data_IF_818757937889
#
_entry.id   IF_818757937889
#
_cell.length_a   1.000
_cell.length_b   1.000
_cell.length_c   1.000
_cell.angle_alpha   90.00
_cell.angle_beta   90.00
_cell.angle_gamma   90.00
#
_symmetry.space_group_name_H-M   'P 1'
#
loop_
_entity.id
_entity.type
_entity.pdbx_description
1 polymer ?
#
# COMPACT_ATOMS: atom_id res chain seq x y z
N UNK A 1 0.27 5.57 15.19
CA UNK A 1 0.09 4.28 15.25
C UNK A 1 1.45 3.45 14.84
N UNK A 2 1.55 3.05 14.51
CA UNK A 2 2.73 2.29 13.98
C UNK A 2 3.01 1.69 12.56
N UNK A 3 4.07 1.56 12.26
CA UNK A 3 4.24 1.53 10.86
C UNK A 3 4.51 -0.09 10.32
N UNK A 4 3.48 -0.68 10.16
CA UNK A 4 3.09 -1.60 9.58
C UNK A 4 3.40 -1.61 7.94
N UNK A 5 4.93 -2.79 8.07
CA UNK A 5 4.68 -3.18 6.80
C UNK A 5 5.22 -4.75 6.15
N UNK A 6 4.14 -4.96 5.00
CA UNK A 6 4.54 -6.20 4.64
C UNK A 6 5.44 -6.41 3.63
N UNK A 7 6.04 -7.91 4.12
CA UNK A 7 7.13 -7.73 3.24
C UNK A 7 6.96 -9.02 2.34
N UNK A 8 7.08 -9.14 1.37
CA UNK A 8 6.95 -10.47 0.11
C UNK A 8 7.97 -11.04 -0.62
N UNK A 9 8.63 -11.90 0.06
CA UNK A 9 9.78 -12.61 -0.72
C UNK A 9 9.84 -13.40 -1.86
N UNK A 10 9.81 -13.31 -3.02
CA UNK A 10 9.62 -14.40 -4.21
C UNK A 10 10.22 -14.91 -4.30
N UNK A 11 9.63 -16.48 -4.59
CA UNK A 11 10.59 -17.78 -4.52
C UNK A 11 11.01 -17.98 -6.08
N UNK A 12 11.10 -19.02 -6.51
CA UNK A 12 11.68 -19.50 -7.49
C UNK A 12 10.59 -20.37 -8.52
N UNK A 13 9.42 -20.78 -7.52
CA UNK A 13 8.12 -21.16 -7.88
C UNK A 13 7.09 -20.24 -8.14
N UNK A 14 7.55 -18.93 -7.91
CA UNK A 14 6.13 -18.02 -8.18
C UNK A 14 5.52 -17.00 -7.32
N UNK A 15 6.06 -18.54 -5.95
CA UNK A 15 5.40 -18.24 -4.58
C UNK A 15 5.87 -16.94 -3.92
N UNK A 16 5.22 -16.44 -2.92
CA UNK A 16 5.68 -15.87 -1.62
C UNK A 16 5.87 -16.08 -0.29
N UNK A 17 7.32 -15.94 0.04
CA UNK A 17 7.62 -16.14 1.84
C UNK A 17 7.15 -14.35 2.15
N UNK A 18 6.42 -14.73 3.17
CA UNK A 18 5.72 -13.37 4.17
C UNK A 18 6.46 -12.87 4.93
N UNK A 19 6.67 -11.42 5.12
CA UNK A 19 7.14 -11.43 6.59
C UNK A 19 6.26 -10.22 6.96
N UNK A 20 6.16 -9.94 8.59
CA UNK A 20 5.56 -8.46 8.66
C UNK A 20 6.81 -8.09 9.37
N UNK A 21 6.93 -6.54 9.57
CA UNK A 21 7.19 -5.33 10.28
C UNK A 21 6.71 -4.24 11.22
N UNK A 22 6.76 -4.11 12.14
CA UNK A 22 6.05 -3.20 13.27
C UNK A 22 7.16 -2.34 14.03
N UNK A 23 7.57 -1.48 13.22
CA UNK A 23 8.62 -0.35 13.66
C UNK A 23 8.52 0.79 13.35
N UNK A 24 9.38 1.75 14.11
CA UNK A 24 9.62 3.48 13.86
C UNK A 24 9.79 3.69 12.35
N UNK A 25 10.29 5.08 12.64
CA UNK A 25 10.42 5.33 10.67
C UNK A 25 11.97 4.69 10.71
N UNK A 26 12.71 4.72 11.33
CA UNK A 26 14.14 4.01 10.46
C UNK A 26 14.32 2.98 10.73
N UNK A 27 14.09 2.28 10.92
CA UNK A 27 14.26 0.76 10.91
C UNK A 27 14.24 -0.25 9.38
N UNK A 28 15.06 -0.66 9.13
CA UNK A 28 14.79 -1.49 7.74
C UNK A 28 13.89 -2.76 8.54
N UNK A 29 12.89 -2.87 7.05
CA UNK A 29 11.84 -3.38 7.63
C UNK A 29 12.09 -4.92 7.10
N UNK A 30 13.05 -5.08 6.30
CA UNK A 30 13.35 -6.41 5.83
C UNK A 30 14.48 -7.29 6.80
N UNK A 31 15.11 -6.31 7.45
CA UNK A 31 15.83 -7.11 8.63
C UNK A 31 15.32 -7.06 9.86
N UNK A 32 14.11 -6.43 10.07
CA UNK A 32 13.19 -6.44 11.41
C UNK A 32 12.47 -7.28 11.21
N UNK A 33 12.07 -7.57 10.00
CA UNK A 33 10.42 -8.09 9.89
C UNK A 33 10.75 -9.55 10.77
N UNK A 34 9.66 -9.93 10.64
CA UNK A 34 9.46 -11.69 11.24
C UNK A 34 8.29 -12.36 10.50
N UNK A 35 8.74 -13.65 10.04
CA UNK A 35 7.87 -14.57 9.41
C UNK A 35 6.60 -14.09 9.34
N UNK A 36 5.49 -14.23 8.61
CA UNK A 36 4.50 -14.72 8.86
C UNK A 36 3.85 -15.33 8.36
N UNK A 37 3.90 -15.88 6.95
CA UNK A 37 3.90 -17.18 5.99
C UNK A 37 4.75 -17.69 5.34
N UNK A 38 4.75 -18.37 4.60
CA UNK A 38 5.27 -19.34 3.07
C UNK A 38 4.65 -19.69 2.48
N UNK A 39 4.87 -19.97 1.30
CA UNK A 39 4.44 -20.28 -0.27
C UNK A 39 3.10 -19.40 -0.35
N UNK A 40 2.99 -18.35 0.08
CA UNK A 40 1.89 -17.79 -0.28
C UNK A 40 1.35 -17.66 -2.03
N UNK A 41 0.34 -17.28 -2.35
CA UNK A 41 -0.25 -17.14 -3.92
C UNK A 41 0.07 -15.35 -3.93
N UNK A 42 0.36 -15.00 -4.93
CA UNK A 42 0.19 -13.23 -5.02
C UNK A 42 -1.15 -12.79 -4.37
N UNK A 43 -2.29 -13.51 -4.77
CA UNK A 43 -3.81 -13.29 -4.27
C UNK A 43 -3.79 -13.39 -2.85
N UNK A 44 -2.59 -14.35 -2.75
CA UNK A 44 -3.14 -14.40 -0.51
C UNK A 44 -1.82 -13.24 -0.22
N UNK A 45 -1.20 -12.73 -0.61
CA UNK A 45 -0.45 -11.50 -0.59
C UNK A 45 -1.15 -10.15 -0.37
N UNK A 46 -1.49 -9.86 -1.63
CA UNK A 46 -2.39 -8.98 -1.64
C UNK A 46 -3.78 -8.79 -0.91
N UNK A 47 -4.70 -10.05 -0.25
CA UNK A 47 -5.45 -9.91 0.61
C UNK A 47 -5.11 -9.80 1.80
N UNK A 48 -3.97 -10.39 2.18
CA UNK A 48 -3.31 -9.72 3.54
C UNK A 48 -3.41 -8.08 4.01
N UNK A 49 -3.42 -7.39 2.82
CA UNK A 49 -3.08 -5.91 2.90
C UNK A 49 -4.37 -5.28 3.30
N UNK A 50 -4.39 -4.61 4.01
CA UNK A 50 -5.42 -3.72 4.37
C UNK A 50 -5.08 -1.97 4.60
N UNK A 51 -6.04 -1.07 4.96
CA UNK A 51 -5.65 0.36 5.18
C UNK A 51 -4.72 0.30 6.52
N UNK A 52 -4.73 -0.74 7.27
CA UNK A 52 -3.44 -0.73 8.41
C UNK A 52 -2.21 -0.91 7.92
N UNK A 53 -2.02 -1.34 6.88
CA UNK A 53 -0.28 -1.17 6.50
C UNK A 53 -0.16 -0.02 5.89
N UNK A 54 1.35 0.76 5.99
CA UNK A 54 1.83 1.55 5.31
C UNK A 54 2.66 1.53 4.23
N UNK A 55 2.89 0.23 4.06
CA UNK A 55 3.91 -0.18 3.02
C UNK A 55 4.03 -1.61 2.86
N UNK A 56 4.31 -1.95 1.49
CA UNK A 56 4.11 -3.74 0.78
C UNK A 56 5.83 -3.72 0.39
N UNK A 57 6.58 -4.41 0.80
CA UNK A 57 7.79 -4.31 -0.15
C UNK A 57 7.88 -5.62 -0.71
N UNK A 58 8.18 -5.63 -1.69
CA UNK A 58 8.47 -6.86 -2.63
C UNK A 58 10.29 -7.37 -2.88
N UNK A 59 10.34 -8.46 -2.69
CA UNK A 59 12.22 -8.85 -2.74
C UNK A 59 11.79 -9.81 -3.92
N UNK A 60 11.97 -9.78 -4.92
CA UNK A 60 12.49 -10.62 -6.00
C UNK A 60 13.87 -10.57 -7.01
N UNK A 61 14.66 -10.38 -6.15
CA UNK A 61 15.78 -10.31 -7.22
C UNK A 61 16.37 -8.40 -7.11
N UNK A 62 15.39 -7.60 -6.94
CA UNK A 62 15.17 -6.24 -6.28
C UNK A 62 14.52 -6.16 -5.30
N UNK A 63 14.65 -4.74 -4.76
CA UNK A 63 13.54 -3.94 -4.23
C UNK A 63 12.67 -3.06 -4.24
N UNK A 64 11.38 -3.58 -4.43
CA UNK A 64 10.57 -2.65 -4.89
C UNK A 64 9.44 -2.50 -3.52
N UNK A 65 9.59 -1.30 -3.54
CA UNK A 65 8.35 -0.62 -2.57
C UNK A 65 6.96 0.09 -3.03
N UNK A 66 6.09 -0.09 -2.35
CA UNK A 66 4.62 0.15 -2.52
C UNK A 66 4.29 0.96 -1.18
N UNK A 67 3.91 2.16 -1.49
CA UNK A 67 2.80 3.01 -0.34
C UNK A 67 1.14 2.28 -0.26
N UNK A 68 0.97 2.03 0.81
CA UNK A 68 -0.45 1.61 0.70
C UNK A 68 -1.29 3.05 0.79
N UNK A 69 -1.75 3.16 -0.18
CA UNK A 69 -2.60 4.13 -0.27
C UNK A 69 -4.21 3.76 -0.04
N UNK A 70 -5.21 4.02 1.30
CA UNK A 70 -6.38 4.10 1.09
C UNK A 70 -7.13 4.94 1.17
N UNK A 71 -8.18 4.58 0.08
CA UNK A 71 -8.92 5.36 -0.31
C UNK A 71 -10.37 5.96 -0.01
N UNK A 72 -10.77 5.09 0.82
CA UNK A 72 -12.20 5.48 1.88
C UNK A 72 -11.69 6.64 2.71
N UNK A 73 -12.30 7.30 2.79
CA UNK A 73 -12.23 8.42 3.52
C UNK A 73 -12.54 8.48 4.92
N UNK A 74 -13.28 7.72 4.84
CA UNK A 74 -14.32 7.19 6.34
C UNK A 74 -14.17 6.60 7.05
N UNK A 75 -13.43 5.66 6.54
CA UNK A 75 -12.73 4.37 8.00
C UNK A 75 -13.33 3.27 8.01
N UNK A 76 -14.59 3.15 7.03
CA UNK A 76 -15.82 2.31 7.00
C UNK A 76 -15.35 1.04 6.31
N UNK A 77 -14.36 1.32 5.21
CA UNK A 77 -13.79 0.24 4.37
C UNK A 77 -12.06 -0.11 4.32
N UNK A 78 -11.79 -1.10 5.32
CA UNK A 78 -10.35 -0.75 4.90
C UNK A 78 -9.81 -1.75 4.41
N UNK A 79 -10.57 -2.53 3.46
CA UNK A 79 -9.86 -3.39 2.10
C UNK A 79 -9.56 -2.44 0.37
N UNK A 80 -10.18 -0.95 1.11
CA UNK A 80 -10.65 -0.34 -0.05
C UNK A 80 -9.22 0.58 -0.45
N UNK A 81 -8.40 -0.23 -0.62
CA UNK A 81 -7.06 0.47 -0.84
C UNK A 81 -6.46 0.35 -2.08
N UNK A 82 -5.24 1.22 -2.87
CA UNK A 82 -4.70 0.86 -3.89
C UNK A 82 -2.84 1.20 -3.38
N UNK A 83 -2.20 0.23 -4.48
CA UNK A 83 -0.55 0.26 -3.92
C UNK A 83 0.08 1.21 -4.99
N UNK A 84 0.47 2.43 -4.22
CA UNK A 84 1.30 3.19 -5.31
C UNK A 84 3.12 2.86 -5.30
N UNK A 85 3.44 3.35 -6.38
CA UNK A 85 4.84 3.37 -6.46
C UNK A 85 5.37 4.57 -6.74
N UNK A 86 6.49 4.77 -5.75
CA UNK A 86 7.00 5.67 -6.08
C UNK A 86 8.92 5.40 -5.50
N UNK A 87 9.37 6.92 -6.37
CA UNK A 87 10.72 6.77 -5.77
C UNK A 87 10.85 7.83 -4.77
N UNK A 88 10.64 8.19 -4.07
CA UNK A 88 10.25 8.73 -3.21
C UNK A 88 9.24 8.81 -2.02
N UNK A 89 9.44 7.76 -1.25
CA UNK A 89 8.10 7.29 -0.35
C UNK A 89 8.10 8.08 0.90
N UNK A 90 8.80 9.02 1.63
CA UNK A 90 8.60 9.70 2.54
C UNK A 90 8.30 11.25 1.90
N UNK A 91 8.78 11.83 0.87
CA UNK A 91 7.98 12.32 0.36
C UNK A 91 6.03 12.74 0.00
N UNK A 92 6.37 11.62 -0.90
CA UNK A 92 4.84 10.86 -1.34
C UNK A 92 4.31 10.89 -0.27
N UNK A 93 4.34 9.86 1.10
CA UNK A 93 3.66 10.09 2.48
C UNK A 93 3.16 10.82 2.82
N UNK A 94 3.78 12.44 2.72
CA UNK A 94 3.66 13.51 3.45
C UNK A 94 2.65 14.15 2.49
N UNK A 95 2.75 14.10 1.46
CA UNK A 95 1.57 14.82 0.64
C UNK A 95 0.08 13.53 0.53
N UNK A 96 0.74 12.86 0.85
CA UNK A 96 -0.92 11.60 0.96
C UNK A 96 -1.59 12.04 1.92
N UNK A 97 -0.71 12.31 3.34
CA UNK A 97 -1.87 12.47 4.48
C UNK A 97 -1.94 14.20 4.18
N UNK A 98 -1.51 15.04 3.73
CA UNK A 98 -2.22 16.07 3.51
C UNK A 98 -3.66 15.96 2.05
N UNK A 99 -3.37 15.38 1.16
CA UNK A 99 -4.44 15.36 0.59
C UNK A 99 -5.65 14.31 0.76
N UNK A 100 -5.30 13.42 2.11
CA UNK A 100 -6.15 12.38 2.97
C UNK A 100 -7.24 13.80 3.76
N UNK A 101 -6.53 14.77 4.62
CA UNK A 101 -7.16 15.60 5.26
C UNK A 101 -8.03 16.88 5.07
N UNK A 102 -7.30 17.08 3.29
CA UNK A 102 -8.15 18.06 2.68
C UNK A 102 -9.55 16.67 2.12
N UNK A 103 -9.24 15.85 1.83
CA UNK A 103 -10.58 14.95 0.96
C UNK A 103 -11.52 14.73 2.82
N UNK A 104 -10.81 14.95 3.96
CA UNK A 104 -11.89 14.65 5.12
C UNK A 104 -12.70 15.87 5.23
N UNK A 105 -12.20 17.01 5.10
CA UNK A 105 -12.59 18.52 5.45
C UNK A 105 -13.64 18.51 4.31
N UNK A 106 -13.65 18.43 3.16
CA UNK A 106 -14.13 18.14 2.18
C UNK A 106 -15.70 17.11 2.28
N UNK A 107 -15.61 16.24 3.07
CA UNK A 107 -17.00 15.19 3.56
C UNK A 107 -17.62 15.89 4.42
N UNK A 108 -16.98 16.43 5.54
CA UNK A 108 -17.09 17.16 6.67
C UNK A 108 -18.63 18.82 6.21
N UNK A 109 -18.48 18.86 4.97
CA UNK A 109 -18.50 19.79 4.45
C UNK A 109 -19.86 19.25 3.55
N UNK A 110 -21.33 20.17 3.39
CA UNK A 110 -22.62 19.79 2.91
C UNK A 110 -22.40 19.14 1.82
N UNK A 111 -22.83 18.19 1.44
CA UNK A 111 -23.56 17.87 0.25
C UNK A 111 -21.71 17.16 -0.91
N UNK A 112 -20.82 16.60 -0.36
CA UNK A 112 -20.05 16.11 -0.88
C UNK A 112 -20.43 14.50 -0.69
N UNK A 113 -20.85 13.54 -2.14
CA UNK A 113 -20.61 12.57 -1.69
C UNK A 113 -19.34 11.76 -1.92
N UNK A 114 -19.02 10.55 -0.63
CA UNK A 114 -18.02 9.94 -0.51
C UNK A 114 -17.24 9.11 -1.82
N UNK A 115 -17.97 8.34 -2.80
CA UNK A 115 -17.64 7.78 -3.94
C UNK A 115 -16.76 9.18 -5.00
N UNK A 116 -17.64 10.20 -5.10
CA UNK A 116 -16.43 11.83 -5.77
C UNK A 116 -15.54 11.87 -5.14
N UNK A 117 -15.14 11.65 -3.76
CA UNK A 117 -13.95 11.97 -3.00
C UNK A 117 -13.01 11.24 -3.42
N UNK A 118 -13.49 9.65 -2.78
CA UNK A 118 -12.48 8.45 -3.37
C UNK A 118 -11.99 8.49 -5.21
N UNK A 119 -12.96 8.89 -6.05
CA UNK A 119 -12.56 9.26 -7.10
C UNK A 119 -11.44 10.16 -7.56
N UNK A 120 -11.46 11.53 -6.73
CA UNK A 120 -10.76 12.55 -6.79
C UNK A 120 -9.23 11.79 -6.26
N UNK A 121 -9.53 11.37 -5.00
CA UNK A 121 -8.03 10.63 -4.10
C UNK A 121 -7.71 9.61 -5.19
N UNK A 122 -8.03 8.73 -5.76
CA UNK A 122 -7.33 7.85 -7.48
C UNK A 122 -6.73 8.76 -7.91
N UNK A 123 -7.68 9.26 -8.80
CA UNK A 123 -7.15 10.22 -9.63
C UNK A 123 -5.79 11.25 -9.46
N UNK A 124 -5.63 11.70 -8.21
CA UNK A 124 -4.37 12.74 -7.71
C UNK A 124 -3.29 11.53 -7.13
N UNK A 125 -3.30 9.94 -7.28
CA UNK A 125 -2.51 9.58 -6.80
C UNK A 125 -2.20 8.62 -7.89
N UNK A 126 -2.63 8.63 -9.52
CA UNK A 126 -2.28 8.40 -10.93
C UNK A 126 -1.06 9.38 -11.09
N UNK A 127 -1.98 10.64 -10.63
CA UNK A 127 -0.62 11.51 -11.52
C UNK A 127 0.23 12.06 -10.48
N UNK A 128 0.56 11.00 -9.20
CA UNK A 128 1.68 11.32 -8.47
C UNK A 128 2.34 10.37 -8.23
N UNK A 129 1.87 9.38 -8.45
CA UNK A 129 2.59 7.83 -8.75
C UNK A 129 3.53 7.50 -9.70
N UNK A 130 4.70 6.94 -9.77
CA UNK A 130 5.09 6.15 -11.04
C UNK A 130 3.83 4.98 -11.41
N UNK A 131 3.47 4.15 -10.60
CA UNK A 131 2.30 3.20 -10.95
C UNK A 131 1.54 3.12 -9.80
N UNK A 132 0.22 2.87 -9.45
CA UNK A 132 -0.92 2.67 -8.83
C UNK A 132 -1.56 1.31 -9.50
N UNK A 133 -1.34 0.14 -8.65
CA UNK A 133 -1.78 -0.85 -8.49
C UNK A 133 -3.62 -1.36 -7.36
N UNK A 134 -4.47 -1.85 -8.09
CA UNK A 134 -5.85 -2.17 -7.48
C UNK A 134 -5.75 -3.29 -6.79
N UNK A 135 -6.85 -3.67 -5.69
CA UNK A 135 -6.22 -4.52 -4.42
C UNK A 135 -6.66 -6.06 -5.27
N UNK A 136 -7.12 -5.72 -6.21
CA UNK A 136 -7.76 -6.94 -7.51
C UNK A 136 -6.53 -7.49 -8.11
N UNK A 137 -5.33 -6.56 -8.31
CA UNK A 137 -4.67 -6.74 -9.39
C UNK A 137 -3.38 -6.89 -8.93
N UNK A 138 -3.40 -8.04 -9.03
CA UNK A 138 -1.47 -9.77 -8.22
C UNK A 138 -0.58 -9.21 -9.57
N UNK A 139 -1.33 -8.49 -10.63
CA UNK A 139 0.01 -8.60 -12.09
C UNK A 139 1.22 -8.10 -11.35
N UNK A 140 1.71 -6.87 -10.74
CA UNK A 140 2.46 -6.29 -9.96
C UNK A 140 3.74 -7.15 -9.34
N UNK A 141 2.85 -8.53 -8.76
CA UNK A 141 4.04 -8.95 -7.46
C UNK A 141 4.67 -9.68 -8.79
N UNK A 142 4.51 -10.29 -9.93
CA UNK A 142 4.93 -10.76 -10.93
C UNK A 142 6.13 -10.66 -11.01
N UNK A 143 6.58 -9.36 -11.37
CA UNK A 143 7.89 -8.69 -11.35
C UNK A 143 8.08 -9.08 -13.16
N UNK A 144 8.89 -7.80 -13.75
CA UNK A 144 9.14 -7.68 -15.18
C UNK A 144 10.32 -9.16 -15.05
N UNK A 145 9.91 -10.14 -15.92
CA UNK A 145 10.51 -11.36 -15.95
C UNK A 145 11.03 -11.23 -17.22
#
# INVERSE_FOLDING_TARGET
MGRRTLVAVTRPDGRYDCRIAHWGVDADPIAQSRPLGNDWTASAVLAAIDATHDRLVVLDGSVRTYTVCWLDPTLSDLDDIVLARTTDADAFRRWWVDRKDEACRALDSDGCDPETVRRALLASLRNRASSVHCPDDASFLRGDR
#
